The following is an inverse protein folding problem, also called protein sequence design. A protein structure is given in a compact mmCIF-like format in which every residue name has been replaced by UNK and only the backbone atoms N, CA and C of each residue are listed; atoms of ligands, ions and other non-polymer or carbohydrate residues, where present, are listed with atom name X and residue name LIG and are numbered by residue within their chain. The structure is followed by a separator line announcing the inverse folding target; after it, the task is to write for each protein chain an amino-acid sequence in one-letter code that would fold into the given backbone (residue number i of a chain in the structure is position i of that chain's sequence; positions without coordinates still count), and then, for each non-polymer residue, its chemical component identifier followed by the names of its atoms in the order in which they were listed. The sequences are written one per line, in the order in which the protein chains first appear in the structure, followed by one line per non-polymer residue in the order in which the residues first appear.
data_IF_514916746403
#
_entry.id   IF_514916746403
#
_cell.length_a   1.000
_cell.length_b   1.000
_cell.length_c   1.000
_cell.angle_alpha   90.00
_cell.angle_beta   90.00
_cell.angle_gamma   90.00
#
_symmetry.space_group_name_H-M   'P 1'
#
loop_
_entity.id
_entity.type
_entity.pdbx_description
1 polymer ?
#
# COMPACT_ATOMS: atom_id res chain seq x y z
N UNK A 1 -37.05 -7.65 -0.71
CA UNK A 1 -37.57 -7.91 -2.04
C UNK A 1 -36.28 -7.34 -2.97
N UNK A 2 -35.41 -8.55 -3.42
CA UNK A 2 -34.76 -8.56 -4.66
C UNK A 2 -34.57 -10.36 -4.54
N UNK A 3 -35.48 -10.74 -5.89
CA UNK A 3 -36.52 -11.88 -5.72
C UNK A 3 -35.72 -13.44 -6.84
N UNK A 4 -34.25 -12.90 -7.03
CA UNK A 4 -33.63 -13.47 -7.96
C UNK A 4 -32.66 -15.07 -7.45
N UNK A 5 -33.50 -15.94 -7.33
CA UNK A 5 -33.00 -17.25 -7.79
C UNK A 5 -31.86 -18.43 -6.92
N UNK A 6 -31.44 -17.95 -5.90
CA UNK A 6 -30.84 -18.79 -5.16
C UNK A 6 -30.12 -18.09 -3.72
N UNK A 7 -30.47 -17.18 -3.88
CA UNK A 7 -29.42 -16.47 -2.65
C UNK A 7 -30.14 -15.64 -1.62
N UNK A 8 -29.92 -16.09 -0.47
CA UNK A 8 -30.57 -15.72 0.37
C UNK A 8 -29.43 -14.44 1.50
N UNK A 9 -29.45 -13.71 1.72
CA UNK A 9 -28.76 -12.95 2.41
C UNK A 9 -29.16 -13.13 4.01
N UNK A 10 -27.84 -13.80 4.58
CA UNK A 10 -28.17 -14.41 5.93
C UNK A 10 -27.26 -13.22 6.55
N UNK A 11 -28.73 -13.23 7.89
CA UNK A 11 -28.03 -11.83 8.73
C UNK A 11 -27.12 -12.13 9.44
N UNK A 12 -26.48 -10.82 9.78
CA UNK A 12 -25.10 -10.98 10.73
C UNK A 12 -25.04 -11.69 12.04
N UNK A 13 -26.10 -12.12 12.19
CA UNK A 13 -26.40 -12.91 13.56
C UNK A 13 -26.41 -14.10 13.58
N UNK A 14 -26.31 -14.80 12.17
CA UNK A 14 -26.21 -16.13 12.06
C UNK A 14 -27.59 -16.94 11.97
N UNK A 15 -28.53 -16.23 12.21
CA UNK A 15 -30.04 -16.82 12.45
C UNK A 15 -30.93 -16.29 11.06
N UNK A 16 -31.42 -17.47 10.33
CA UNK A 16 -32.06 -16.83 9.07
C UNK A 16 -33.14 -17.42 9.34
N UNK A 17 -34.45 -16.16 9.68
CA UNK A 17 -36.01 -16.42 9.61
C UNK A 17 -36.67 -16.80 8.83
N UNK A 18 -37.10 -18.27 8.04
CA UNK A 18 -37.89 -18.50 7.29
C UNK A 18 -39.37 -17.71 6.92
N UNK A 19 -40.03 -18.41 6.15
CA UNK A 19 -41.37 -17.87 5.99
C UNK A 19 -42.07 -18.50 6.45
N UNK A 20 -41.93 -19.52 7.34
CA UNK A 20 -42.79 -20.01 7.90
C UNK A 20 -42.50 -19.84 9.18
N UNK A 21 -41.81 -19.32 9.83
CA UNK A 21 -41.57 -18.98 10.77
C UNK A 21 -40.50 -19.25 11.90
N UNK A 22 -39.68 -20.54 11.09
CA UNK A 22 -38.46 -21.44 11.48
C UNK A 22 -37.27 -20.62 11.45
N UNK A 23 -36.38 -20.22 12.64
CA UNK A 23 -35.20 -20.12 12.65
C UNK A 23 -34.51 -21.57 12.01
N UNK A 24 -33.69 -21.30 11.19
CA UNK A 24 -32.35 -21.86 10.90
C UNK A 24 -31.22 -21.20 11.64
N UNK A 25 -30.00 -21.71 12.64
CA UNK A 25 -29.19 -21.44 12.80
C UNK A 25 -28.28 -21.89 12.11
N UNK A 26 -27.36 -21.17 10.90
CA UNK A 26 -26.32 -21.88 10.00
C UNK A 26 -25.11 -21.56 10.73
N UNK A 27 -24.25 -23.06 10.67
CA UNK A 27 -23.16 -23.18 10.96
C UNK A 27 -22.03 -22.47 11.02
N UNK A 28 -22.18 -22.06 9.58
CA UNK A 28 -20.87 -20.63 9.30
C UNK A 28 -21.83 -19.06 8.80
N UNK A 29 -21.55 -18.20 9.65
CA UNK A 29 -21.82 -17.10 8.90
C UNK A 29 -20.93 -16.42 7.67
N UNK A 30 -21.17 -16.52 6.57
CA UNK A 30 -20.55 -15.79 5.77
C UNK A 30 -19.68 -14.42 5.99
N UNK A 31 -18.79 -14.00 7.14
CA UNK A 31 -18.96 -12.81 6.98
C UNK A 31 -17.47 -12.52 6.55
N UNK A 32 -18.03 -12.46 4.92
CA UNK A 32 -16.95 -11.47 3.75
C UNK A 32 -16.44 -10.16 3.98
N UNK A 33 -17.32 -9.28 4.85
CA UNK A 33 -17.04 -8.25 5.08
C UNK A 33 -16.21 -7.99 5.98
N UNK A 34 -15.83 -8.41 6.68
CA UNK A 34 -14.40 -8.26 7.76
C UNK A 34 -13.39 -8.90 7.58
N UNK A 35 -13.36 -9.85 6.19
CA UNK A 35 -12.21 -10.76 5.52
C UNK A 35 -12.27 -9.69 3.89
N UNK A 36 -12.57 -8.56 3.65
CA UNK A 36 -12.39 -7.62 2.75
C UNK A 36 -11.19 -6.56 2.68
N UNK A 37 -9.95 -6.91 2.99
CA UNK A 37 -8.90 -5.67 2.51
C UNK A 37 -8.40 -4.98 1.40
N UNK A 38 -9.00 -3.57 2.25
CA UNK A 38 -8.10 -2.46 1.35
C UNK A 38 -6.69 -2.30 1.50
N UNK A 39 -5.68 -2.08 0.65
CA UNK A 39 -4.69 -1.90 0.91
C UNK A 39 -4.37 -0.21 0.51
N UNK A 40 -3.88 0.92 0.73
CA UNK A 40 -3.59 2.57 0.64
C UNK A 40 -2.29 2.41 0.84
N UNK A 41 -1.67 3.38 0.08
CA UNK A 41 -0.23 3.70 -0.53
C UNK A 41 -0.28 5.40 0.11
N UNK A 42 0.71 5.99 0.91
CA UNK A 42 0.81 7.75 0.97
C UNK A 42 1.69 7.96 -0.42
N UNK A 43 0.95 9.07 -0.84
CA UNK A 43 1.81 9.99 -2.04
C UNK A 43 2.71 11.07 -0.94
N UNK A 44 3.96 10.70 -1.87
CA UNK A 44 5.33 11.73 -0.53
C UNK A 44 6.21 12.92 -1.64
N UNK A 45 6.51 13.56 -0.88
CA UNK A 45 7.33 14.79 -1.25
C UNK A 45 8.40 14.54 -0.56
N UNK A 46 10.09 14.82 -0.41
CA UNK A 46 10.84 15.12 -0.20
C UNK A 46 12.16 16.14 -0.88
N UNK A 47 12.69 16.57 0.02
CA UNK A 47 13.98 16.82 -0.84
C UNK A 47 14.86 16.18 -1.13
N UNK A 48 15.80 16.47 -2.62
CA UNK A 48 16.84 15.54 -2.94
C UNK A 48 17.63 15.40 -1.77
N UNK A 49 18.22 16.39 -0.82
CA UNK A 49 19.12 16.51 0.12
C UNK A 49 18.63 15.39 1.30
N UNK A 50 17.65 15.30 1.27
CA UNK A 50 16.91 14.08 2.71
C UNK A 50 17.69 12.57 2.34
N UNK A 51 18.31 12.23 0.96
CA UNK A 51 19.30 11.59 0.47
C UNK A 51 17.83 10.11 0.52
N UNK A 52 16.58 10.44 1.11
CA UNK A 52 15.56 9.23 1.09
C UNK A 52 13.66 9.59 0.77
N UNK A 53 13.36 8.96 0.44
CA UNK A 53 11.60 9.05 0.70
C UNK A 53 10.84 7.65 0.96
N UNK A 54 9.95 7.77 1.75
CA UNK A 54 9.54 7.05 3.10
C UNK A 54 8.08 7.55 2.63
N UNK A 55 7.57 5.49 1.66
CA UNK A 55 6.37 5.82 2.12
C UNK A 55 5.19 4.74 3.02
N UNK A 56 4.20 4.95 3.34
CA UNK A 56 3.51 4.25 3.98
C UNK A 56 2.42 3.28 3.64
N UNK A 57 2.61 1.85 3.70
CA UNK A 57 1.55 1.25 2.82
C UNK A 57 0.60 0.87 4.28
N UNK A 58 -1.05 1.04 4.12
CA UNK A 58 -1.36 0.28 5.43
C UNK A 58 -3.01 -0.15 4.91
N UNK A 59 -2.88 -1.20 5.33
CA UNK A 59 -4.42 -1.56 5.49
C UNK A 59 -5.36 -1.15 6.36
N UNK A 60 -6.70 -1.22 6.06
CA UNK A 60 -8.07 -1.30 6.59
C UNK A 60 -8.06 -2.05 7.64
N UNK A 61 -7.84 -2.84 8.25
CA UNK A 61 -7.68 -3.78 9.20
C UNK A 61 -5.94 -4.98 9.73
N UNK A 62 -5.82 -5.34 10.62
CA UNK A 62 -4.91 -6.13 10.46
C UNK A 62 -4.90 -7.30 10.24
N UNK A 63 -3.91 -8.16 9.61
CA UNK A 63 -4.17 -9.88 9.40
C UNK A 63 -3.34 -10.58 10.73
N UNK A 64 -3.59 -11.50 10.90
CA UNK A 64 -3.39 -12.39 11.78
C UNK A 64 -2.12 -13.11 10.69
N UNK A 65 -1.68 -13.33 9.95
CA UNK A 65 -0.72 -14.12 9.48
C UNK A 65 0.20 -12.48 8.69
N UNK A 66 1.31 -12.73 8.32
CA UNK A 66 2.11 -11.66 7.44
C UNK A 66 1.76 -12.03 6.35
N UNK A 67 1.45 -10.48 5.79
CA UNK A 67 1.21 -10.35 3.95
C UNK A 67 2.54 -10.19 3.59
N UNK A 68 2.75 -10.70 2.24
CA UNK A 68 3.72 -10.16 1.40
C UNK A 68 3.08 -9.90 0.56
N UNK A 69 3.70 -8.20 -0.16
CA UNK A 69 3.21 -7.46 -1.42
C UNK A 69 4.46 -7.32 -2.35
N UNK A 70 4.19 -7.08 -3.52
CA UNK A 70 5.66 -6.81 -5.03
C UNK A 70 5.59 -5.58 -4.72
N UNK A 71 6.66 -4.46 -4.68
CA UNK A 71 7.23 -3.78 -4.88
C UNK A 71 7.92 -2.79 -6.37
N UNK A 72 7.95 -2.34 -7.00
CA UNK A 72 8.44 -1.80 -8.18
C UNK A 72 8.09 -0.30 -8.93
N UNK A 73 9.03 0.15 -8.98
CA UNK A 73 8.96 1.92 -9.31
C UNK A 73 8.57 1.81 -10.52
N UNK A 74 8.07 2.62 -11.01
CA UNK A 74 7.73 3.55 -11.91
C UNK A 74 8.35 4.52 -12.50
N UNK A 75 8.80 4.93 -13.44
CA UNK A 75 9.64 6.25 -13.75
C UNK A 75 8.85 6.89 -14.13
N UNK A 76 9.39 8.41 -14.27
CA UNK A 76 8.38 9.62 -14.51
C UNK A 76 9.30 10.42 -15.27
N UNK A 77 9.34 11.70 -14.88
CA UNK A 77 10.67 12.54 -14.93
C UNK A 77 12.23 12.51 -13.85
N UNK A 78 12.02 11.46 -13.48
CA UNK A 78 13.00 11.09 -12.63
C UNK A 78 13.44 9.59 -13.14
N UNK A 79 14.66 9.18 -12.73
CA UNK A 79 15.38 7.70 -13.77
C UNK A 79 15.49 7.24 -12.48
N UNK A 80 15.09 5.87 -12.59
CA UNK A 80 15.96 5.06 -11.41
C UNK A 80 17.58 4.32 -11.61
N UNK A 81 18.05 4.27 -10.35
CA UNK A 81 19.67 3.75 -11.01
C UNK A 81 20.26 5.12 -11.10
N UNK A 82 19.66 6.69 -11.32
CA UNK A 82 19.82 7.86 -11.50
C UNK A 82 19.72 8.86 -10.55
N UNK A 83 18.86 8.71 -10.36
CA UNK A 83 18.10 9.82 -9.60
C UNK A 83 17.51 9.01 -7.95
N UNK A 84 17.16 7.78 -7.71
CA UNK A 84 16.65 7.07 -7.09
C UNK A 84 17.00 5.99 -6.93
N UNK A 85 17.07 4.38 -5.94
CA UNK A 85 17.31 3.20 -6.05
C UNK A 85 15.88 2.52 -6.36
N UNK A 86 16.68 2.11 -7.91
CA UNK A 86 15.22 1.47 -8.60
C UNK A 86 14.75 -0.13 -7.67
N UNK A 87 13.74 -0.09 -7.70
CA UNK A 87 13.16 -1.32 -7.10
C UNK A 87 12.67 -1.95 -8.51
N UNK A 88 12.71 -3.25 -8.14
CA UNK A 88 11.91 -4.31 -9.43
C UNK A 88 11.67 -5.93 -8.38
N UNK A 89 9.99 -6.14 -8.35
CA UNK A 89 9.26 -7.29 -8.01
C UNK A 89 10.17 -7.52 -6.52
N UNK A 90 10.49 -6.49 -5.68
CA UNK A 90 11.02 -7.04 -4.33
C UNK A 90 9.67 -7.60 -3.01
N UNK A 91 10.34 -8.19 -2.60
CA UNK A 91 9.28 -8.45 -2.06
C UNK A 91 9.04 -7.60 -0.35
N UNK A 92 7.96 -7.57 -0.06
CA UNK A 92 7.51 -6.45 1.18
C UNK A 92 6.49 -7.05 2.35
N UNK A 93 7.13 -7.16 3.03
CA UNK A 93 6.13 -7.70 4.58
C UNK A 93 5.50 -7.30 5.36
N UNK A 94 4.04 -7.05 5.54
CA UNK A 94 3.39 -6.23 6.53
C UNK A 94 3.38 -7.61 7.26
N UNK A 95 4.25 -6.96 8.91
CA UNK A 95 3.94 -8.20 9.79
C UNK A 95 2.40 -8.15 10.18
N UNK A 96 1.75 -9.45 10.87
CA UNK A 96 1.28 -10.08 11.53
C UNK A 96 0.80 -8.73 12.62
N UNK A 97 -0.36 -8.99 12.84
CA UNK A 97 -0.90 -7.76 13.44
C UNK A 97 -0.82 -6.01 13.46
N UNK A 98 0.09 -6.16 12.36
CA UNK A 98 0.67 -4.95 12.03
C UNK A 98 -0.68 -4.37 11.05
N UNK A 99 -1.45 -2.78 11.14
CA UNK A 99 -1.76 -1.72 10.22
C UNK A 99 -1.34 -0.98 9.01
N UNK A 100 0.20 -0.79 9.18
CA UNK A 100 0.84 -0.19 8.12
C UNK A 100 2.46 -0.41 8.80
N UNK A 101 3.09 -0.88 7.56
CA UNK A 101 4.64 -0.67 7.38
C UNK A 101 5.09 0.81 6.47
N UNK A 102 6.89 0.53 6.85
CA UNK A 102 7.38 2.26 6.01
C UNK A 102 7.67 0.96 5.19
N UNK A 103 8.01 2.02 3.80
CA UNK A 103 8.74 1.62 3.14
C UNK A 103 10.04 2.47 2.50
N UNK A 104 11.05 2.59 2.64
CA UNK A 104 11.85 3.52 2.19
C UNK A 104 12.67 3.40 1.06
N UNK A 105 12.99 4.39 -0.07
CA UNK A 105 13.33 4.23 -1.80
C UNK A 105 14.75 5.30 -1.23
N UNK A 106 16.24 5.14 -1.78
CA UNK A 106 16.97 6.24 -1.26
C UNK A 106 16.65 7.24 -2.42
N UNK A 107 17.14 8.15 -2.70
CA UNK A 107 17.27 9.32 -3.58
C UNK A 107 18.91 9.44 -3.52
N UNK A 108 19.17 9.59 -4.65
CA UNK A 108 20.42 10.51 -5.07
C UNK A 108 20.39 11.81 -4.83
N UNK A 109 21.74 11.87 -3.91
CA UNK A 109 22.00 13.45 -3.50
C UNK A 109 23.29 13.86 -3.88
N UNK A 110 23.09 14.42 -5.13
CA UNK A 110 24.49 14.79 -5.67
C UNK A 110 24.68 16.27 -5.97
N UNK A 111 23.96 17.51 -5.69
CA UNK A 111 24.10 18.80 -5.71
C UNK A 111 24.13 19.39 -6.88
N UNK A 112 23.75 18.87 -8.32
CA UNK A 112 23.36 19.44 -9.19
C UNK A 112 22.20 19.70 -9.13
N UNK A 113 21.60 21.00 -9.74
CA UNK A 113 20.19 21.45 -9.54
C UNK A 113 19.30 20.79 -11.06
N UNK A 114 18.52 19.82 -10.91
CA UNK A 114 17.84 19.40 -11.66
C UNK A 114 16.15 19.32 -11.97
N UNK A 115 15.99 20.63 -11.75
CA UNK A 115 14.43 21.39 -11.23
C UNK A 115 13.68 19.79 -10.52
N UNK A 116 12.42 20.33 -9.88
CA UNK A 116 11.54 19.04 -10.09
C UNK A 116 11.08 18.05 -10.52
N UNK A 117 11.35 16.78 -9.94
CA UNK A 117 11.16 15.31 -10.87
C UNK A 117 10.21 14.66 -9.84
N UNK A 118 9.51 13.88 -10.46
CA UNK A 118 8.45 12.44 -9.88
C UNK A 118 8.94 11.42 -10.43
N UNK A 119 8.29 9.97 -9.61
CA UNK A 119 8.25 8.81 -10.12
C UNK A 119 7.27 8.40 -9.18
N UNK A 120 6.62 7.30 -9.64
CA UNK A 120 5.84 6.06 -8.83
C UNK A 120 6.19 4.83 -7.72
N UNK A 121 5.50 4.94 -7.25
CA UNK A 121 5.62 3.49 -6.51
C UNK A 121 4.57 2.43 -6.54
N UNK A 122 4.51 1.00 -7.41
CA UNK A 122 3.59 0.36 -7.45
C UNK A 122 4.04 -0.53 -6.17
N UNK A 123 2.43 -1.24 -6.05
CA UNK A 123 2.66 -2.43 -4.57
C UNK A 123 1.53 -3.10 -5.41
N UNK A 124 1.93 -4.34 -5.32
CA UNK A 124 0.78 -5.41 -5.79
C UNK A 124 0.93 -6.60 -4.79
N UNK A 125 -0.43 -6.75 -4.36
CA UNK A 125 -0.83 -8.46 -4.29
C UNK A 125 -0.63 -9.20 -5.22
N UNK A 126 -0.53 -10.57 -4.81
CA UNK A 126 -0.70 -12.03 -5.11
C UNK A 126 -1.73 -12.92 -4.89
N UNK A 127 -2.37 -13.54 -5.49
CA UNK A 127 -3.56 -14.81 -4.78
C UNK A 127 -1.89 -15.50 -4.55
N UNK A 128 -2.95 -16.28 -3.01
CA UNK A 128 -1.61 -16.86 -2.25
C UNK A 128 -0.51 -16.35 -1.78
N UNK A 129 -0.16 -15.56 -2.23
CA UNK A 129 0.38 -14.25 -1.13
C UNK A 129 0.79 -14.16 0.48
N UNK A 130 -0.81 -14.35 0.71
CA UNK A 130 -1.16 -14.55 1.85
C UNK A 130 -1.90 -16.00 2.75
N UNK A 131 -1.66 -16.39 3.84
CA UNK A 131 -1.68 -17.83 4.07
C UNK A 131 -2.74 -17.65 5.34
N UNK A 132 -3.44 -16.67 5.81
CA UNK A 132 -4.29 -16.45 6.66
C UNK A 132 -5.92 -17.06 6.12
N UNK A 133 -6.69 -17.00 7.18
CA UNK A 133 -8.28 -17.24 6.46
C UNK A 133 -9.24 -16.43 6.88
N UNK A 134 -8.83 -14.80 7.49
CA UNK A 134 -9.02 -13.55 7.49
C UNK A 134 -8.79 -12.76 6.19
N UNK A 135 -8.57 -12.95 5.28
CA UNK A 135 -8.29 -12.37 3.92
C UNK A 135 -9.26 -13.38 3.09
N UNK A 136 -10.17 -12.62 2.49
CA UNK A 136 -10.90 -13.30 1.19
C UNK A 136 -10.60 -12.28 0.06
N UNK A 137 -10.76 -11.28 0.33
CA UNK A 137 -10.59 -10.31 -1.25
C UNK A 137 -10.02 -9.29 -0.90
N UNK A 138 -8.93 -8.86 -1.71
CA UNK A 138 -8.28 -7.55 -1.80
C UNK A 138 -8.77 -6.64 -2.99
N UNK A 139 -9.85 -5.71 -2.74
CA UNK A 139 -10.45 -4.93 -3.68
C UNK A 139 -9.39 -4.03 -4.44
N UNK A 140 -8.30 -3.94 -4.21
CA UNK A 140 -7.17 -3.15 -5.16
C UNK A 140 -5.78 -4.00 -5.09
N UNK A 141 -5.77 -4.82 -5.94
CA UNK A 141 -4.55 -5.39 -5.84
C UNK A 141 -3.73 -5.20 -6.08
N UNK A 142 -3.06 -3.94 -7.08
CA UNK A 142 -2.59 -2.67 -7.28
C UNK A 142 -2.56 -1.55 -7.32
N UNK A 143 -2.02 -0.95 -6.78
CA UNK A 143 -1.94 0.63 -6.07
C UNK A 143 -0.67 1.00 -6.37
N UNK A 144 -0.55 2.50 -7.25
CA UNK A 144 0.11 3.16 -6.93
C UNK A 144 0.34 4.98 -6.44
N UNK A 145 1.64 4.86 -6.28
CA UNK A 145 1.15 6.00 -4.79
C UNK A 145 2.56 6.63 -6.24
N UNK A 146 2.29 8.09 -5.80
CA UNK A 146 3.18 9.45 -6.58
C UNK A 146 4.22 9.43 -5.51
N UNK A 147 5.80 9.71 -5.89
CA UNK A 147 6.50 10.50 -5.29
C UNK A 147 7.46 11.75 -6.20
N UNK A 148 7.03 12.74 -5.59
CA UNK A 148 8.26 14.18 -5.63
C UNK A 148 9.70 14.03 -5.52
N UNK A 149 10.23 13.96 -6.01
CA UNK A 149 11.86 14.53 -5.36
C UNK A 149 11.81 16.26 -5.36
N UNK A 150 11.89 17.28 -4.80
CA UNK A 150 12.21 18.76 -4.77
C UNK A 150 13.82 18.71 -4.42
N UNK A 151 14.04 19.23 -5.78
CA UNK A 151 15.38 19.61 -5.48
C UNK A 151 15.41 21.65 -6.33
N UNK A 152 16.07 21.91 -5.46
CA UNK A 152 16.79 23.97 -5.00
C UNK A 152 17.93 23.85 -5.66
N UNK A 153 18.61 25.26 -6.61
CA UNK A 153 19.45 25.81 -6.69
C UNK A 153 20.22 25.61 -5.40
N UNK A 154 21.58 24.99 -5.47
CA UNK A 154 22.53 24.94 -4.37
C UNK A 154 23.14 26.33 -4.62
N UNK A 155 23.04 27.28 -5.29
CA UNK A 155 23.28 28.61 -5.52
C UNK A 155 23.23 29.55 -4.20
N UNK A 156 21.79 29.40 -3.59
CA UNK A 156 21.18 30.18 -2.69
C UNK A 156 21.85 29.50 -0.66
N UNK A 157 22.27 28.13 -1.03
CA UNK A 157 22.52 27.94 0.61
C UNK A 157 23.80 29.03 1.00
N UNK A 158 23.77 29.58 1.85
CA UNK A 158 24.99 30.03 2.61
C UNK A 158 26.29 29.06 2.46
N UNK A 159 27.19 29.93 1.48
CA UNK A 159 28.50 29.04 1.82
C UNK A 159 28.95 29.34 3.42
N UNK A 160 29.37 28.42 3.82
CA UNK A 160 29.93 28.16 5.34
C UNK A 160 31.56 29.47 5.03
N UNK A 161 31.63 30.02 5.68
CA UNK A 161 32.32 31.09 5.77
C UNK A 161 34.37 30.65 5.71
N UNK A 162 34.69 30.49 4.66
CA UNK A 162 36.41 29.67 5.12
C UNK A 162 36.85 30.68 5.88
N UNK A 163 37.30 29.06 6.64
CA UNK A 163 38.03 29.65 8.51
C UNK A 163 39.77 30.50 7.42
N UNK A 164 39.95 31.70 7.84
CA UNK A 164 41.38 32.33 7.35
C UNK A 164 42.08 31.96 8.14
#
# INVERSE_FOLDING_TARGET
MSRDGNYVLVPEDGNLKLPNGNNITLPFICDIKNKIINISISNEIAYETDGKIEFTITLNKALNEDLTLKLSTIYGSAIGDKDFERIKDKEFIIKAGNLSQKFTIKVASDGKYEDSENFMLKVSYEEGSYKGDDLKEVVNPIIIAKATILDFPQEDCPKTPKPN
#
